data_IF_685134719070
#
_entry.id   IF_685134719070
#
_cell.length_a   1.000
_cell.length_b   1.000
_cell.length_c   1.000
_cell.angle_alpha   90.00
_cell.angle_beta   90.00
_cell.angle_gamma   90.00
#
_symmetry.space_group_name_H-M   'P 1'
#
loop_
_entity.id
_entity.type
_entity.pdbx_description
1 polymer ?
#
# COMPACT_ATOMS: atom_id res chain seq x y z
N UNK A 1 -4.91 -13.11 -28.73
CA UNK A 1 -5.89 -12.86 -27.52
C UNK A 1 -5.42 -12.84 -26.34
N UNK A 2 -4.80 -14.17 -25.59
CA UNK A 2 -3.86 -14.08 -24.44
C UNK A 2 -2.92 -12.79 -24.18
N UNK A 3 -2.22 -12.81 -25.22
CA UNK A 3 -1.20 -11.69 -25.03
C UNK A 3 -1.57 -10.48 -24.81
N UNK A 4 -2.65 -9.71 -25.31
CA UNK A 4 -3.76 -8.62 -25.22
C UNK A 4 -4.35 -8.59 -24.27
N UNK A 5 -4.61 -9.65 -23.42
CA UNK A 5 -5.20 -9.55 -21.84
C UNK A 5 -4.11 -9.22 -21.14
N UNK A 6 -3.04 -10.07 -21.15
CA UNK A 6 -2.17 -10.05 -20.05
C UNK A 6 -1.29 -8.75 -20.02
N UNK A 7 -1.67 -8.43 -21.25
CA UNK A 7 -0.77 -6.61 -21.28
C UNK A 7 -1.58 -5.43 -20.75
N UNK A 8 -3.44 -5.70 -21.10
CA UNK A 8 -4.18 -5.17 -20.17
C UNK A 8 -3.96 -5.44 -18.70
N UNK A 9 -4.25 -6.47 -17.90
CA UNK A 9 -3.82 -6.85 -16.83
C UNK A 9 -2.51 -6.08 -15.88
N UNK A 10 -1.88 -6.15 -16.86
CA UNK A 10 -0.03 -5.20 -16.29
C UNK A 10 -0.43 -3.97 -16.67
N UNK A 11 -1.24 -3.22 -17.43
CA UNK A 11 -1.50 -1.75 -17.05
C UNK A 11 -2.90 -1.55 -16.12
N UNK A 12 -3.58 -2.60 -15.71
CA UNK A 12 -4.47 -2.23 -14.61
C UNK A 12 -3.88 -2.70 -13.53
N UNK A 13 -2.80 -3.58 -13.08
CA UNK A 13 -2.17 -3.26 -11.95
C UNK A 13 -0.84 -2.23 -11.91
N UNK A 14 -0.76 -1.37 -13.08
CA UNK A 14 -0.07 -0.20 -13.43
C UNK A 14 -0.85 1.40 -12.51
N UNK A 15 -2.20 1.12 -12.68
CA UNK A 15 -3.01 1.95 -11.80
C UNK A 15 -2.91 1.20 -10.72
N UNK A 16 -3.16 0.52 -10.48
CA UNK A 16 -3.30 -0.24 -9.16
C UNK A 16 -2.74 0.01 -7.77
N UNK A 17 -1.40 0.10 -8.16
CA UNK A 17 0.26 0.37 -7.53
C UNK A 17 0.40 2.15 -7.38
N UNK A 18 0.36 2.97 -8.61
CA UNK A 18 -0.06 4.48 -8.46
C UNK A 18 -0.88 5.05 -7.55
N UNK A 19 -2.26 4.12 -7.05
CA UNK A 19 -3.33 4.84 -6.31
C UNK A 19 -2.93 4.67 -5.10
N UNK A 20 -2.09 3.04 -4.97
CA UNK A 20 -1.57 2.64 -4.04
C UNK A 20 -0.70 3.56 -3.21
N UNK A 21 0.93 3.78 -4.29
CA UNK A 21 1.52 4.69 -3.74
C UNK A 21 1.24 6.04 -3.54
N UNK A 22 0.17 6.79 -4.30
CA UNK A 22 -0.68 8.21 -3.91
C UNK A 22 -1.64 7.77 -2.70
N UNK A 23 -2.22 7.25 -2.98
CA UNK A 23 -2.84 6.45 -0.98
C UNK A 23 -1.33 6.63 0.38
N UNK A 24 -0.90 6.02 -0.02
CA UNK A 24 0.24 5.75 0.89
C UNK A 24 1.11 7.02 1.06
N UNK A 25 1.34 7.46 0.52
CA UNK A 25 2.34 9.19 0.75
C UNK A 25 0.74 10.00 0.90
N UNK A 26 -0.30 9.72 1.24
CA UNK A 26 -1.58 10.95 2.06
C UNK A 26 -1.55 10.19 3.68
N UNK A 27 -0.97 8.78 3.73
CA UNK A 27 -1.28 8.04 5.38
C UNK A 27 -2.97 7.85 4.98
N UNK A 28 -3.17 7.33 3.77
CA UNK A 28 -4.48 6.87 4.03
C UNK A 28 -6.10 7.43 4.52
N UNK A 29 -5.92 8.92 4.34
CA UNK A 29 -6.33 9.92 5.12
C UNK A 29 -7.84 9.93 4.81
N UNK A 30 -8.08 9.26 3.73
CA UNK A 30 -9.41 8.99 2.79
C UNK A 30 -9.74 7.51 2.73
N UNK A 31 -9.11 6.86 3.36
CA UNK A 31 -9.07 4.83 2.91
C UNK A 31 -8.26 4.54 1.70
N UNK A 32 -8.11 3.49 1.60
CA UNK A 32 -7.58 2.66 0.48
C UNK A 32 -8.55 3.44 -0.35
N UNK A 33 -9.31 3.75 -1.09
CA UNK A 33 -9.75 4.05 -2.31
C UNK A 33 -9.68 5.86 -2.53
N UNK A 34 -9.60 6.12 -1.45
CA UNK A 34 -9.23 7.94 -1.37
C UNK A 34 -10.91 8.37 -1.38
N UNK A 35 -11.94 7.52 -0.87
CA UNK A 35 -13.02 8.12 -1.06
C UNK A 35 -13.84 7.72 0.37
N UNK A 36 -13.37 7.05 1.26
CA UNK A 36 -13.87 6.76 2.59
C UNK A 36 -13.77 7.77 3.30
N UNK A 37 -15.20 7.86 4.42
CA UNK A 37 -14.55 9.36 5.81
C UNK A 37 -14.18 8.31 6.53
N UNK A 38 -12.68 9.03 7.23
CA UNK A 38 -12.26 8.67 8.69
C UNK A 38 -13.10 7.71 9.82
N UNK A 39 -14.29 8.22 9.71
CA UNK A 39 -14.99 7.46 11.05
C UNK A 39 -15.91 5.67 10.23
N UNK A 40 -15.59 5.75 9.14
CA UNK A 40 -16.20 4.17 8.35
C UNK A 40 -15.39 3.87 8.07
N UNK A 41 -13.86 3.89 8.54
CA UNK A 41 -12.80 2.50 8.74
C UNK A 41 -13.01 1.29 9.46
N UNK A 42 -13.74 0.26 8.99
CA UNK A 42 -13.58 -0.80 9.65
C UNK A 42 -12.34 -1.53 9.89
N UNK A 43 -12.18 -2.19 11.18
CA UNK A 43 -11.05 -2.66 11.92
C UNK A 43 -10.16 -3.53 10.89
N UNK A 44 -11.07 -4.43 10.06
CA UNK A 44 -10.30 -5.48 9.41
C UNK A 44 -9.91 -5.02 8.09
N UNK A 45 -9.72 -3.64 7.57
CA UNK A 45 -9.23 -3.68 6.25
C UNK A 45 -8.69 -2.34 6.14
N UNK A 46 -7.31 -2.32 6.87
CA UNK A 46 -6.47 -1.08 7.26
C UNK A 46 -5.25 -1.43 5.95
N UNK A 47 -5.22 -0.70 4.88
CA UNK A 47 -3.97 -0.25 3.89
C UNK A 47 -3.17 0.45 4.81
N UNK A 48 -3.06 1.32 5.61
CA UNK A 48 -2.23 1.68 6.24
C UNK A 48 -0.99 0.73 6.90
N UNK A 49 -1.54 -0.16 8.25
CA UNK A 49 -0.86 -0.85 8.74
C UNK A 49 -0.36 -1.84 7.93
N UNK A 50 -1.15 -2.21 7.06
CA UNK A 50 -0.13 -3.38 6.30
C UNK A 50 1.19 -2.87 5.15
N UNK A 51 0.71 -1.23 4.67
CA UNK A 51 2.11 -1.08 4.13
C UNK A 51 3.06 -0.36 5.09
N UNK A 52 2.81 0.02 6.19
CA UNK A 52 3.60 0.19 6.97
C UNK A 52 4.47 -0.81 7.68
N UNK A 53 4.50 -2.03 8.02
CA UNK A 53 4.63 -2.98 8.59
C UNK A 53 5.74 -3.72 7.62
N UNK A 54 6.79 -4.15 8.61
CA UNK A 54 7.77 -4.81 8.82
C UNK A 54 7.51 -5.41 7.14
N UNK A 55 6.93 -6.25 7.09
CA UNK A 55 6.80 -7.26 5.46
C UNK A 55 5.97 -5.88 4.48
N UNK A 56 5.99 -4.69 4.62
CA UNK A 56 5.70 -3.59 3.81
C UNK A 56 6.76 -3.87 2.86
N UNK A 57 7.50 -4.13 3.22
CA UNK A 57 9.55 -3.50 2.91
C UNK A 57 10.21 -4.93 2.31
N UNK A 58 10.85 -5.02 1.60
CA UNK A 58 11.66 -6.18 0.73
C UNK A 58 13.09 -5.06 0.87
N UNK A 59 13.95 -5.81 1.44
CA UNK A 59 15.23 -5.40 1.12
C UNK A 59 15.70 -3.94 1.48
N UNK A 60 14.47 -3.37 2.75
CA UNK A 60 15.01 -1.81 2.78
C UNK A 60 13.95 -1.59 1.64
N UNK A 61 13.32 -1.81 0.42
CA UNK A 61 12.42 -0.87 -0.07
C UNK A 61 11.19 -1.37 -0.53
N UNK A 62 9.79 -0.22 -0.57
CA UNK A 62 8.63 -0.75 -0.43
C UNK A 62 8.40 -1.84 -1.65
N UNK A 63 7.26 -2.56 -1.22
CA UNK A 63 6.89 -3.50 -1.84
C UNK A 63 5.91 -2.69 -3.14
N UNK A 64 5.92 -1.17 -2.76
CA UNK A 64 4.72 -0.72 -3.94
C UNK A 64 5.96 -0.29 -4.93
N UNK A 65 7.36 0.04 -4.54
CA UNK A 65 8.18 0.11 -5.50
C UNK A 65 8.11 -1.33 -6.40
N UNK A 66 8.70 -2.02 -5.87
CA UNK A 66 8.89 -3.83 -6.44
C UNK A 66 7.33 -4.03 -7.49
N UNK A 67 6.00 -3.58 -6.95
CA UNK A 67 5.11 -3.78 -7.68
C UNK A 67 5.14 -3.49 -9.03
N UNK A 68 5.72 -1.90 -8.70
CA UNK A 68 5.32 -1.14 -9.78
C UNK A 68 6.28 -1.51 -11.14
N UNK A 69 7.69 -1.68 -10.49
CA UNK A 69 8.55 -2.72 -11.40
C UNK A 69 8.39 -3.78 -12.30
N UNK A 70 7.23 -4.53 -11.45
CA UNK A 70 7.29 -5.66 -11.54
C UNK A 70 5.96 -5.36 -13.08
N UNK A 71 5.13 -4.59 -12.81
CA UNK A 71 3.99 -4.22 -13.63
C UNK A 71 4.61 -3.48 -14.84
N UNK A 72 5.58 -3.10 -14.71
CA UNK A 72 6.22 -2.20 -16.00
C UNK A 72 7.17 -2.78 -16.12
N UNK A 73 7.56 -3.80 -15.84
CA UNK A 73 8.59 -4.81 -16.44
C UNK A 73 7.40 -5.87 -17.22
N UNK A 74 6.53 -6.18 -16.61
CA UNK A 74 5.37 -7.40 -17.63
C UNK A 74 4.73 -6.48 -18.52
N UNK A 75 4.67 -5.19 -18.56
CA UNK A 75 3.82 -4.74 -19.72
C UNK A 75 4.71 -4.42 -20.82
N UNK A 76 6.33 -3.91 -20.19
CA UNK A 76 7.05 -3.97 -21.20
C UNK A 76 7.77 -5.57 -22.02
N UNK A 77 7.82 -6.42 -21.50
CA UNK A 77 7.74 -7.74 -21.77
C UNK A 77 6.49 -8.02 -22.85
N UNK A 78 5.63 -7.71 -22.55
CA UNK A 78 4.32 -7.81 -23.53
C UNK A 78 4.39 -7.01 -24.69
N UNK A 79 4.88 -5.83 -24.80
CA UNK A 79 5.38 -4.61 -25.79
C UNK A 79 6.71 -5.20 -26.72
N UNK A 80 8.07 -6.18 -26.05
CA UNK A 80 8.53 -6.98 -26.62
C UNK A 80 8.22 -8.35 -27.12
N UNK A 81 7.39 -8.65 -26.83
CA UNK A 81 6.59 -9.89 -27.49
C UNK A 81 5.72 -9.69 -28.70
N UNK A 82 5.46 -8.38 -28.59
CA UNK A 82 4.24 -7.74 -29.54
C UNK A 82 5.30 -7.46 -30.84
N UNK A 83 6.91 -6.42 -30.41
CA UNK A 83 7.26 -6.17 -31.31
C UNK A 83 8.68 -7.45 -31.98
N UNK A 84 8.53 -8.40 -31.44
CA UNK A 84 9.98 -9.56 -31.67
C UNK A 84 9.40 -10.07 -33.07
N UNK A 85 9.98 -10.55 -33.81
CA UNK A 85 10.61 -10.92 -35.39
C UNK A 85 10.34 -12.79 -34.62
N UNK A 86 9.70 -13.43 -35.08
CA UNK A 86 9.27 -15.00 -35.20
C UNK A 86 9.90 -15.96 -34.62
N UNK A 87 11.50 -15.90 -34.62
CA UNK A 87 12.50 -16.99 -33.50
C UNK A 87 12.23 -16.76 -32.30
N UNK A 88 12.25 -15.17 -32.40
CA UNK A 88 12.18 -14.64 -30.52
C UNK A 88 11.41 -14.71 -29.48
N UNK A 89 9.79 -14.65 -30.00
CA UNK A 89 8.67 -14.42 -29.34
C UNK A 89 8.68 -15.66 -28.02
N UNK A 90 8.76 -16.98 -28.48
CA UNK A 90 8.78 -18.39 -27.26
C UNK A 90 9.68 -17.48 -26.38
N UNK A 91 10.93 -17.13 -26.54
CA UNK A 91 11.60 -16.84 -25.13
C UNK A 91 11.52 -15.58 -24.60
N UNK A 92 10.74 -14.64 -25.36
CA UNK A 92 10.04 -13.31 -24.22
C UNK A 92 9.02 -14.05 -23.34
N UNK A 93 7.99 -14.72 -23.94
CA UNK A 93 6.99 -15.50 -23.30
C UNK A 93 7.17 -16.57 -22.57
N UNK A 94 8.77 -17.32 -22.69
CA UNK A 94 8.81 -17.48 -21.22
C UNK A 94 9.27 -16.80 -20.29
N UNK A 95 10.40 -16.14 -20.53
CA UNK A 95 10.79 -14.64 -19.42
C UNK A 95 9.66 -14.56 -19.07
N UNK A 96 8.71 -14.00 -19.44
CA UNK A 96 7.34 -13.56 -18.90
C UNK A 96 6.58 -14.42 -18.19
N UNK A 97 6.58 -15.70 -18.60
CA UNK A 97 5.94 -16.47 -17.94
C UNK A 97 6.36 -17.11 -16.24
N UNK A 98 7.83 -17.04 -16.67
CA UNK A 98 8.87 -16.93 -15.23
C UNK A 98 8.74 -15.62 -14.27
N UNK A 99 8.56 -14.85 -14.55
CA UNK A 99 8.29 -12.90 -14.38
C UNK A 99 6.80 -13.63 -13.83
N UNK A 100 5.95 -13.56 -14.11
CA UNK A 100 4.98 -14.15 -13.50
C UNK A 100 4.42 -15.19 -12.50
N UNK A 101 5.20 -16.14 -12.69
CA UNK A 101 5.29 -17.44 -11.93
C UNK A 101 6.20 -17.06 -10.63
N UNK A 102 7.29 -15.83 -10.59
CA UNK A 102 7.32 -15.16 -9.41
C UNK A 102 6.82 -14.53 -8.25
N UNK A 103 5.99 -13.19 -9.50
CA UNK A 103 5.36 -12.79 -9.04
C UNK A 103 3.93 -13.07 -8.12
N UNK A 104 3.25 -14.41 -8.65
CA UNK A 104 2.70 -15.19 -8.15
C UNK A 104 2.67 -15.68 -7.16
N UNK A 105 3.81 -16.28 -6.92
CA UNK A 105 4.81 -16.84 -5.23
C UNK A 105 4.93 -15.92 -4.55
N UNK A 106 5.42 -14.94 -4.93
CA UNK A 106 5.75 -13.81 -4.01
C UNK A 106 4.26 -12.89 -3.03
N UNK A 107 2.88 -12.64 -4.56
CA UNK A 107 1.78 -12.20 -3.83
C UNK A 107 0.91 -13.05 -2.91
N UNK A 108 0.72 -14.79 -3.34
CA UNK A 108 0.63 -15.78 -2.40
C UNK A 108 1.78 -15.61 -0.38
N UNK A 109 2.38 -15.26 -0.59
CA UNK A 109 3.27 -14.72 0.46
C UNK A 109 3.00 -13.52 0.78
N UNK A 110 2.85 -12.83 0.54
CA UNK A 110 2.10 -11.36 1.18
C UNK A 110 0.77 -11.26 1.47
N UNK A 111 0.02 -12.19 1.01
CA UNK A 111 -1.69 -12.80 1.81
C UNK A 111 -1.19 -13.37 2.84
N UNK A 112 -0.51 -14.25 2.19
CA UNK A 112 -0.23 -14.94 4.02
C UNK A 112 0.05 -14.23 4.79
N UNK A 113 0.84 -13.24 4.95
CA UNK A 113 1.28 -12.48 6.01
C UNK A 113 -0.04 -11.47 6.46
N UNK A 114 -0.71 -11.37 5.38
CA UNK A 114 -1.77 -10.15 5.49
C UNK A 114 -3.02 -10.80 6.87
N UNK A 115 -3.28 -11.94 6.01
CA UNK A 115 -4.23 -12.96 6.77
C UNK A 115 -3.49 -13.79 8.16
N UNK A 116 -2.08 -14.45 8.17
CA UNK A 116 -2.12 -14.88 9.70
C UNK A 116 -0.87 -14.10 10.38
N UNK A 117 -0.25 -13.10 9.75
CA UNK A 117 0.44 -12.74 10.99
C UNK A 117 0.43 -11.13 11.46
N UNK A 118 -0.49 -10.41 10.39
CA UNK A 118 -1.03 -8.96 10.54
C UNK A 118 -2.02 -8.85 11.02
N UNK A 119 -3.32 -9.66 10.42
CA UNK A 119 -4.59 -9.75 11.07
C UNK A 119 -5.87 -8.81 10.01
N UNK A 120 -5.05 -8.30 9.48
CA UNK A 120 -5.14 -6.92 8.57
C UNK A 120 -5.29 -7.16 6.91
N UNK A 121 -6.48 -6.43 6.33
CA UNK A 121 -6.75 -6.78 4.68
C UNK A 121 -5.98 -4.85 4.45
N UNK A 122 -5.26 -5.10 3.20
CA UNK A 122 -4.90 -3.65 2.47
C UNK A 122 -5.99 -4.30 1.20
N UNK A 123 -6.77 -3.58 0.84
CA UNK A 123 -7.72 -3.92 -0.30
C UNK A 123 -6.83 -3.71 -2.01
N UNK A 124 -6.37 -2.77 -1.70
CA UNK A 124 -5.14 -2.20 -3.38
C UNK A 124 -4.28 -3.57 -3.05
N UNK A 125 -4.07 -4.55 -1.88
CA UNK A 125 -2.88 -5.20 -2.09
C UNK A 125 -3.59 -6.76 -2.97
N UNK A 126 -4.71 -6.90 -2.24
CA UNK A 126 -5.54 -8.22 -2.43
C UNK A 126 -6.07 -7.88 -4.15
N UNK A 127 -6.47 -6.24 -4.58
CA UNK A 127 -6.64 -6.79 -6.11
C UNK A 127 -5.48 -6.99 -6.43
N UNK A 128 -3.98 -6.00 -6.73
CA UNK A 128 -2.88 -6.50 -7.31
C UNK A 128 -2.87 -8.02 -7.15
N UNK A 129 -2.81 -8.62 -5.97
CA UNK A 129 -2.89 -10.07 -5.74
C UNK A 129 -3.91 -11.02 -7.18
N UNK A 130 -4.99 -10.72 -6.79
CA UNK A 130 -6.19 -11.40 -7.57
C UNK A 130 -5.79 -10.86 -9.36
N UNK A 131 -4.96 -9.59 -9.53
CA UNK A 131 -4.68 -9.37 -11.23
C UNK A 131 -3.58 -10.70 -11.14
N UNK A 132 -2.72 -10.64 -10.49
CA UNK A 132 -1.40 -11.82 -10.43
C UNK A 132 -2.06 -13.05 -10.28
N UNK A 133 -3.03 -13.40 -9.61
CA UNK A 133 -3.34 -14.79 -9.73
C UNK A 133 -4.12 -15.20 -10.96
N UNK A 134 -4.91 -14.25 -11.34
CA UNK A 134 -5.40 -14.13 -13.12
C UNK A 134 -4.37 -14.24 -14.09
N UNK A 135 -2.98 -13.55 -13.97
CA UNK A 135 -1.94 -13.39 -15.19
C UNK A 135 -1.69 -14.63 -15.21
N UNK A 136 -1.27 -15.24 -13.63
CA UNK A 136 -0.60 -16.62 -13.71
C UNK A 136 -1.55 -17.79 -14.32
N UNK A 137 -2.86 -17.55 -14.47
CA UNK A 137 -3.82 -19.10 -14.75
C UNK A 137 -3.88 -18.63 -16.26
N UNK A 138 -3.87 -17.24 -16.96
CA UNK A 138 -3.32 -17.03 -18.27
C UNK A 138 -2.17 -17.60 -18.91
N UNK A 139 -1.36 -17.74 -18.29
CA UNK A 139 0.32 -17.85 -18.49
C UNK A 139 -0.11 -19.42 -18.69
N UNK A 140 -0.63 -20.20 -17.30
CA UNK A 140 -0.39 -21.49 -17.60
C UNK A 140 -1.23 -22.39 -18.57
N UNK A 141 -2.69 -21.42 -18.83
CA UNK A 141 -3.64 -21.62 -19.52
C UNK A 141 -2.82 -21.48 -21.42
N UNK A 142 -1.97 -20.85 -21.56
CA UNK A 142 -1.21 -20.21 -22.77
C UNK A 142 -0.57 -21.40 -22.63
N UNK A 143 0.58 -21.93 -21.62
CA UNK A 143 1.66 -22.61 -21.66
C UNK A 143 1.11 -24.44 -22.29
N UNK A 144 0.00 -24.58 -21.73
CA UNK A 144 -0.89 -26.27 -21.78
C UNK A 144 -1.74 -26.09 -23.18
N UNK A 145 -2.21 -25.07 -23.44
CA UNK A 145 -2.99 -24.62 -24.59
C UNK A 145 -2.41 -24.94 -25.92
N UNK A 146 -1.16 -24.33 -26.18
CA UNK A 146 0.01 -24.66 -27.45
C UNK A 146 -0.53 -25.34 -28.57
N UNK A 147 -1.22 -25.39 -29.19
CA UNK A 147 -1.19 -26.37 -30.55
C UNK A 147 0.20 -25.81 -30.96
N UNK A 148 0.69 -26.40 -31.79
CA UNK A 148 1.82 -26.62 -32.63
C UNK A 148 1.17 -26.13 -33.53
N UNK A 149 1.61 -23.74 -33.47
CA UNK A 149 1.26 -22.95 -34.30
C UNK A 149 2.18 -23.05 -35.53
N UNK A 150 1.64 -23.80 -36.44
CA UNK A 150 1.97 -23.64 -37.83
C UNK A 150 1.23 -22.41 -37.92
N UNK A 151 1.19 -21.24 -37.73
CA UNK A 151 0.73 -20.04 -38.78
C UNK A 151 1.83 -18.78 -38.48
N UNK A 152 1.80 -18.43 -40.56
CA UNK A 152 2.19 -17.14 -40.71
C UNK A 152 2.55 -15.81 -39.80
N UNK A 153 3.20 -14.96 -39.96
CA UNK A 153 2.80 -13.46 -39.56
C UNK A 153 1.54 -13.07 -39.15
N UNK A 154 0.89 -12.89 -38.46
CA UNK A 154 -0.11 -11.78 -38.59
C UNK A 154 0.40 -10.80 -38.52
N UNK A 155 0.01 -9.75 -38.69
CA UNK A 155 0.87 -8.20 -38.40
C UNK A 155 0.09 -7.78 -36.57
N UNK A 156 0.63 -7.86 -35.92
CA UNK A 156 0.14 -7.59 -34.45
C UNK A 156 0.29 -5.88 -34.66
N UNK A 157 -0.79 -5.28 -33.26
CA UNK A 157 -1.77 -4.17 -33.26
C UNK A 157 -0.74 -3.12 -32.55
N UNK A 158 0.80 -3.16 -32.80
CA UNK A 158 2.04 -1.99 -31.62
C UNK A 158 0.95 -0.69 -31.66
N UNK A 159 0.34 -0.09 -32.53
CA UNK A 159 -0.34 1.02 -32.16
C UNK A 159 -1.82 1.34 -31.02
N UNK A 160 -2.05 -0.04 -30.83
CA UNK A 160 -3.21 -0.09 -30.18
C UNK A 160 -2.54 -0.52 -28.94
N UNK A 161 -1.28 -1.14 -28.57
CA UNK A 161 -0.50 -0.97 -27.26
C UNK A 161 -0.15 -0.13 -27.00
N UNK A 162 0.68 0.69 -27.59
CA UNK A 162 1.06 2.38 -27.73
C UNK A 162 -0.15 2.98 -27.09
N UNK A 163 -1.30 3.19 -27.65
CA UNK A 163 -2.32 4.32 -27.25
C UNK A 163 -3.17 3.66 -25.73
N UNK A 164 -2.72 2.15 -25.61
CA UNK A 164 -3.56 2.01 -24.21
C UNK A 164 -2.13 2.05 -23.00
N UNK A 165 -0.99 1.91 -22.94
CA UNK A 165 0.03 2.80 -22.74
C UNK A 165 -0.01 3.56 -22.08
N UNK A 166 -0.45 4.88 -23.36
CA UNK A 166 -0.17 6.59 -23.41
C UNK A 166 -1.75 6.83 -22.04
N UNK A 167 -2.42 5.96 -22.55
CA UNK A 167 -4.17 6.23 -21.91
C UNK A 167 -3.34 6.09 -20.25
N UNK A 168 -2.68 4.84 -20.01
CA UNK A 168 -2.34 4.23 -18.72
C UNK A 168 -1.97 5.20 -17.60
N UNK A 169 -0.68 5.89 -18.77
CA UNK A 169 0.25 6.78 -17.82
C UNK A 169 -0.64 8.01 -17.81
N UNK A 170 -1.53 8.35 -18.43
CA UNK A 170 -2.91 9.63 -18.85
C UNK A 170 -3.44 9.50 -17.45
N UNK A 171 -4.21 8.45 -17.08
CA UNK A 171 -5.13 7.88 -15.72
C UNK A 171 -3.99 8.11 -14.81
N UNK A 172 -2.89 7.41 -14.61
CA UNK A 172 -2.17 7.46 -13.44
C UNK A 172 -1.85 8.87 -13.39
N UNK A 173 -1.60 9.31 -14.17
CA UNK A 173 -1.29 10.72 -14.16
C UNK A 173 -2.36 12.00 -13.21
N UNK A 174 -3.62 11.65 -13.83
CA UNK A 174 -4.88 12.07 -13.53
C UNK A 174 -5.53 11.50 -11.73
N UNK A 175 -4.94 10.67 -11.66
CA UNK A 175 -4.89 10.07 -9.99
C UNK A 175 -4.15 10.54 -9.35
N UNK A 176 -2.98 10.94 -9.39
CA UNK A 176 -1.57 11.70 -8.64
C UNK A 176 -2.31 13.02 -8.77
N UNK A 177 -2.68 13.94 -9.35
CA UNK A 177 -2.79 15.20 -9.63
C UNK A 177 -3.79 15.17 -8.85
N UNK A 178 -5.35 14.62 -8.79
CA UNK A 178 -6.63 14.86 -8.33
C UNK A 178 -6.36 14.64 -6.45
N UNK A 179 -5.71 13.65 -6.24
CA UNK A 179 -5.68 13.10 -4.89
C UNK A 179 -4.16 14.18 -4.68
N UNK A 180 -3.12 14.71 -5.31
CA UNK A 180 -2.87 15.32 -4.78
C UNK A 180 -2.65 16.77 -4.50
N UNK A 181 -4.27 17.37 -4.75
CA UNK A 181 -4.80 18.43 -5.07
C UNK A 181 -5.78 18.78 -4.16
N UNK A 182 -6.11 17.54 -3.61
CA UNK A 182 -6.66 17.65 -1.92
C UNK A 182 -6.42 18.24 -1.13
N UNK A 183 -7.53 18.64 -0.31
CA UNK A 183 -6.64 19.28 1.25
C UNK A 183 -6.55 17.95 1.58
N UNK A 184 -5.61 18.02 3.07
CA UNK A 184 -5.70 17.13 3.83
C UNK A 184 -6.94 16.76 4.58
N UNK A 185 -7.51 15.48 4.63
CA UNK A 185 -8.63 15.51 5.39
C UNK A 185 -8.03 16.14 7.07
N UNK A 186 -9.56 17.15 6.96
CA UNK A 186 -9.26 17.66 8.22
C UNK A 186 -9.51 16.52 9.40
N UNK A 187 -8.74 16.52 10.45
CA UNK A 187 -8.79 15.33 11.40
C UNK A 187 -10.23 16.07 12.20
N UNK A 188 -11.71 15.90 12.05
CA UNK A 188 -12.36 16.92 12.63
C UNK A 188 -12.47 17.09 14.30
N UNK A 189 -12.40 18.33 14.50
CA UNK A 189 -12.37 18.51 16.00
C UNK A 189 -13.54 18.47 16.68
N UNK A 190 -14.20 17.35 16.82
CA UNK A 190 -15.60 17.22 17.12
C UNK A 190 -16.04 15.96 16.93
N UNK A 191 -15.62 14.79 17.14
CA UNK A 191 -16.52 13.33 17.68
C UNK A 191 -15.57 12.66 18.35
N UNK A 192 -15.51 12.69 19.32
CA UNK A 192 -15.01 11.99 20.35
C UNK A 192 -16.63 10.90 20.22
N UNK A 193 -16.82 10.02 19.84
CA UNK A 193 -17.95 9.22 19.58
C UNK A 193 -17.64 8.10 20.39
N UNK A 194 -18.46 7.94 21.56
CA UNK A 194 -17.72 7.20 23.00
C UNK A 194 -17.48 5.52 22.19
N UNK A 195 -16.74 5.39 21.97
CA UNK A 195 -16.13 3.70 21.32
C UNK A 195 -16.79 2.79 21.80
N UNK A 196 -17.94 2.28 21.74
CA UNK A 196 -18.36 0.88 22.26
C UNK A 196 -17.52 0.32 23.12
N UNK A 197 -17.07 0.15 24.37
CA UNK A 197 -16.16 -0.27 25.87
C UNK A 197 -15.95 -1.87 25.47
N UNK A 198 -15.73 -2.51 23.82
CA UNK A 198 -15.32 -3.73 23.16
C UNK A 198 -15.46 -3.44 22.22
N UNK A 199 -14.02 -3.41 21.27
CA UNK A 199 -13.24 -3.18 20.73
C UNK A 199 -11.96 -3.48 20.78
N UNK A 200 -12.06 -4.92 21.12
CA UNK A 200 -10.72 -6.00 21.33
C UNK A 200 -9.49 -5.82 19.52
N UNK A 201 -8.68 -4.85 19.65
CA UNK A 201 -7.61 -4.51 18.77
C UNK A 201 -8.28 -3.92 17.66
N UNK A 202 -8.04 -2.16 17.59
CA UNK A 202 -6.89 -1.78 16.68
C UNK A 202 -6.80 -0.50 17.48
N UNK A 203 -5.62 0.14 17.60
CA UNK A 203 -5.09 0.95 16.56
C UNK A 203 -5.06 2.34 17.28
N UNK A 204 -5.96 3.18 18.32
CA UNK A 204 -5.31 4.16 19.09
C UNK A 204 -4.95 3.28 20.67
N UNK A 205 -4.15 4.79 21.08
CA UNK A 205 -4.12 4.67 22.34
C UNK A 205 -5.14 4.73 23.61
N UNK A 206 -5.55 3.70 23.44
CA UNK A 206 -6.82 3.82 24.48
C UNK A 206 -5.78 3.67 25.87
N UNK A 207 -6.60 4.67 26.63
CA UNK A 207 -6.26 3.67 28.09
C UNK A 207 -6.75 2.83 28.74
N UNK A 208 -5.65 1.86 28.43
CA UNK A 208 -6.01 0.65 29.66
C UNK A 208 -5.71 0.19 30.84
N UNK A 209 -7.20 0.53 31.92
CA UNK A 209 -6.81 0.62 33.31
C UNK A 209 -6.39 -0.58 33.76
N UNK A 210 -6.09 -1.93 32.92
CA UNK A 210 -5.15 -2.97 33.50
C UNK A 210 -3.58 -2.67 33.53
N UNK A 211 -2.90 -1.71 32.87
CA UNK A 211 -1.82 -1.21 32.23
C UNK A 211 -1.14 -0.79 33.90
N UNK A 212 -0.28 -1.54 34.39
CA UNK A 212 0.22 -0.88 35.62
C UNK A 212 0.56 0.01 35.75
N UNK A 213 0.05 1.01 36.58
CA UNK A 213 0.10 2.38 37.03
C UNK A 213 1.81 2.71 37.82
N UNK A 214 2.68 3.65 36.47
CA UNK A 214 4.13 4.23 37.44
C UNK A 214 3.86 4.31 38.57
N UNK A 215 4.17 3.96 39.98
CA UNK A 215 4.08 3.86 40.96
C UNK A 215 4.87 4.81 41.61
N UNK A 216 6.24 5.12 41.34
CA UNK A 216 6.94 6.55 41.07
C UNK A 216 7.01 7.50 39.39
N UNK A 217 6.29 8.55 39.32
CA UNK A 217 6.85 8.94 38.21
C UNK A 217 7.99 9.91 38.36
N UNK A 218 8.72 10.22 39.05
CA UNK A 218 9.91 10.59 39.34
C UNK A 218 11.12 9.21 38.61
N UNK A 219 11.15 8.22 38.78
CA UNK A 219 11.78 7.40 38.31
C UNK A 219 11.89 7.42 36.32
N UNK A 220 10.79 8.69 36.21
CA UNK A 220 10.74 8.92 34.59
C UNK A 220 11.54 10.09 34.16
N UNK A 221 11.87 11.01 35.02
CA UNK A 221 12.58 12.60 34.91
C UNK A 221 13.48 12.72 36.01
N UNK A 222 14.33 13.00 35.23
CA UNK A 222 15.93 13.55 36.27
C UNK A 222 15.68 14.86 36.50
N UNK A 223 16.24 15.25 37.61
CA UNK A 223 16.71 16.87 38.04
C UNK A 223 17.30 17.70 36.83
N UNK A 224 17.42 17.50 35.76
CA UNK A 224 18.43 17.93 35.06
C UNK A 224 16.96 18.31 33.45
N UNK A 225 16.00 17.76 33.59
CA UNK A 225 15.03 17.98 33.11
C UNK A 225 13.71 18.96 32.99
N UNK A 226 13.85 20.16 31.49
CA UNK A 226 13.14 20.96 31.75
C UNK A 226 11.98 21.11 32.49
N UNK A 227 11.36 21.81 33.59
CA UNK A 227 9.90 21.72 34.78
C UNK A 227 9.73 23.11 34.53
N UNK A 228 8.35 23.17 34.26
CA UNK A 228 7.08 24.57 34.31
C UNK A 228 6.44 24.74 34.81
N UNK A 229 6.04 25.74 36.26
CA UNK A 229 4.49 25.53 36.84
C UNK A 229 5.15 25.04 38.39
N UNK A 230 4.33 24.90 39.23
CA UNK A 230 4.68 24.42 41.01
C UNK A 230 4.92 23.11 41.34
N UNK A 231 5.99 22.86 41.66
CA UNK A 231 6.34 21.74 42.34
C UNK A 231 5.32 21.08 43.22
N UNK A 232 4.34 21.99 43.68
CA UNK A 232 3.11 21.23 44.44
C UNK A 232 1.53 21.18 44.12
N UNK A 233 1.79 21.33 42.37
CA UNK A 233 0.66 21.13 41.69
C UNK A 233 0.26 19.65 41.99
N UNK A 234 -1.11 19.76 42.15
CA UNK A 234 -2.45 18.73 42.66
C UNK A 234 -1.94 17.56 40.73
N UNK A 235 -1.95 18.20 40.10
CA UNK A 235 -1.46 17.32 38.54
C UNK A 235 -0.36 18.01 38.05
N UNK A 236 0.63 16.91 37.85
CA UNK A 236 1.75 16.62 37.03
C UNK A 236 2.00 16.29 35.80
N UNK A 237 1.93 16.65 34.04
CA UNK A 237 1.81 16.46 33.17
C UNK A 237 3.61 15.94 32.90
N UNK A 238 3.54 15.06 32.34
CA UNK A 238 5.13 14.72 32.03
C UNK A 238 5.26 14.08 30.41
N UNK A 239 5.96 15.21 30.03
CA UNK A 239 6.02 15.29 28.32
C UNK A 239 7.03 14.41 28.02
N UNK A 240 6.61 13.53 27.19
CA UNK A 240 7.65 12.84 26.30
C UNK A 240 7.84 12.96 24.92
N UNK A 241 9.10 13.60 24.66
CA UNK A 241 9.29 14.21 23.17
C UNK A 241 11.05 13.28 22.83
N UNK A 242 10.30 12.82 21.57
CA UNK A 242 11.38 12.01 20.58
C UNK A 242 11.50 13.23 19.46
N UNK A 243 12.66 13.87 18.99
CA UNK A 243 12.42 14.85 17.82
C UNK A 243 12.56 13.77 16.73
N UNK A 244 12.99 12.72 16.97
CA UNK A 244 13.28 11.85 15.63
C UNK A 244 11.96 11.04 14.97
N UNK A 245 10.91 10.93 15.98
CA UNK A 245 9.72 10.52 15.99
C UNK A 245 8.57 11.38 15.37
N UNK A 246 8.15 11.46 14.00
CA UNK A 246 7.21 12.01 13.16
C UNK A 246 5.99 12.27 13.92
N UNK A 247 5.17 11.34 14.54
CA UNK A 247 4.14 11.78 15.70
C UNK A 247 4.39 12.54 16.83
N UNK A 248 5.25 12.13 17.36
CA UNK A 248 5.53 13.25 18.45
C UNK A 248 5.73 14.88 17.90
N UNK A 249 6.38 15.23 16.66
CA UNK A 249 6.54 16.59 15.93
C UNK A 249 4.90 16.66 15.83
N UNK A 250 4.39 16.12 15.32
CA UNK A 250 2.52 16.48 15.33
C UNK A 250 2.24 16.65 16.15
N UNK A 251 2.01 16.36 16.98
CA UNK A 251 1.29 16.29 18.79
C UNK A 251 1.52 17.56 19.47
N UNK A 252 3.10 17.93 18.98
CA UNK A 252 3.81 18.79 19.86
C UNK A 252 3.00 20.18 20.38
N UNK A 253 2.46 20.69 18.98
CA UNK A 253 2.21 21.92 18.87
C UNK A 253 0.34 22.22 20.10
N UNK A 254 -0.10 20.58 20.28
CA UNK A 254 -1.58 20.60 20.54
C UNK A 254 -1.04 20.70 22.16
N UNK A 255 0.16 19.99 22.43
CA UNK A 255 0.63 20.02 23.50
C UNK A 255 1.28 20.94 24.27
N UNK A 256 1.52 22.26 23.63
CA UNK A 256 2.26 23.77 23.78
C UNK A 256 0.49 24.18 24.41
N UNK A 257 -0.59 24.15 23.85
CA UNK A 257 -1.88 24.52 23.95
C UNK A 257 -2.31 24.38 25.77
N UNK A 258 -1.98 22.96 25.84
CA UNK A 258 -2.33 22.26 27.39
C UNK A 258 -1.39 22.62 28.34
N UNK A 259 -0.17 22.34 27.99
CA UNK A 259 1.20 23.02 28.91
C UNK A 259 1.68 24.22 29.51
N UNK A 260 1.15 25.49 27.81
CA UNK A 260 1.39 26.85 28.77
C UNK A 260 0.56 27.84 28.51
#
# INVERSE_FOLDING_TARGET
>A
MLDGAVFVLGLLGILVVVHLWTQSGRGFDRGCFGFTNPAEVTTAVDCEAVTASDAGNMFGVSNILWGLLFYVGLTGLGFLVAAAKSGGVGTWKKVRAAAIGIGFVYSLYLVYIQYFQLGQFCRLCLISASIVAILFLLSAYDWTSSPKVTSGPKPRPIGKFSALAVATLVLAGADVMYFRSLPEAEAQPGQMTELPANADGVGECIYDPEKPTVENYLDMVSFSDPSRGSPEAPVTVIEFFDPNCPHCATLHPIMEAVVE
#
